data_IF_185327364619
#
_entry.id   IF_185327364619
#
_cell.length_a   1.000
_cell.length_b   1.000
_cell.length_c   1.000
_cell.angle_alpha   90.00
_cell.angle_beta   90.00
_cell.angle_gamma   90.00
#
_symmetry.space_group_name_H-M   'P 1'
#
loop_
_entity.id
_entity.type
_entity.pdbx_description
1 polymer ?
#
# COMPACT_ATOMS: atom_id res chain seq x y z
N UNK A 1 -71.54 23.60 -7.83
CA UNK A 1 -72.14 22.56 -8.02
C UNK A 1 -71.61 21.57 -8.19
N UNK A 2 -72.69 20.74 -7.33
CA UNK A 2 -72.23 20.51 -5.86
C UNK A 2 -72.08 19.16 -5.22
N UNK A 3 -72.00 18.99 -3.69
CA UNK A 3 -72.48 17.48 -2.92
C UNK A 3 -71.42 17.03 -2.46
N UNK A 4 -70.42 16.78 -1.41
CA UNK A 4 -70.70 16.19 -0.41
C UNK A 4 -71.55 14.84 0.17
N UNK A 5 -70.46 13.82 0.26
CA UNK A 5 -70.52 12.73 1.60
C UNK A 5 -69.35 12.05 1.27
N UNK A 6 -68.79 11.60 2.57
CA UNK A 6 -68.92 10.74 3.80
C UNK A 6 -69.36 9.68 3.57
N UNK A 7 -68.15 9.10 4.05
CA UNK A 7 -67.69 7.96 5.12
C UNK A 7 -68.60 6.32 4.93
N UNK A 8 -67.99 5.28 4.44
CA UNK A 8 -68.69 3.91 5.09
C UNK A 8 -67.09 3.09 4.64
N UNK A 9 -66.62 2.67 5.77
CA UNK A 9 -66.75 1.46 6.38
C UNK A 9 -66.83 0.49 5.13
N UNK A 10 -65.83 -0.64 5.38
CA UNK A 10 -65.69 -2.14 5.71
C UNK A 10 -64.34 -2.50 5.90
N UNK A 11 -63.59 -2.63 6.60
CA UNK A 11 -63.49 -3.66 7.41
C UNK A 11 -62.97 -5.38 6.88
N UNK A 12 -62.13 -5.47 6.48
CA UNK A 12 -60.97 -6.73 6.42
C UNK A 12 -61.95 -7.84 5.21
N UNK A 13 -60.75 -8.21 4.80
CA UNK A 13 -60.55 -9.25 4.15
C UNK A 13 -59.30 -9.47 3.13
N UNK A 14 -58.44 -10.44 4.35
CA UNK A 14 -57.38 -10.90 3.66
C UNK A 14 -56.95 -11.96 2.36
N UNK A 15 -56.43 -12.12 1.75
CA UNK A 15 -55.89 -13.38 0.64
C UNK A 15 -55.84 -12.28 -0.79
N UNK A 16 -54.91 -12.03 -1.27
CA UNK A 16 -54.39 -12.34 -2.53
C UNK A 16 -53.02 -12.22 -2.86
N UNK A 17 -52.48 -13.40 -3.11
CA UNK A 17 -51.25 -12.69 -3.73
C UNK A 17 -51.33 -12.22 -5.04
N UNK A 18 -50.29 -11.08 -5.54
CA UNK A 18 -50.12 -10.63 -6.45
C UNK A 18 -48.88 -9.95 -6.58
N UNK A 19 -48.22 -9.80 -7.22
CA UNK A 19 -46.75 -9.26 -7.70
C UNK A 19 -46.62 -8.06 -8.05
N UNK A 20 -45.64 -6.85 -7.56
CA UNK A 20 -45.18 -6.42 -8.47
C UNK A 20 -44.45 -5.12 -7.25
N UNK A 21 -43.26 -4.89 -7.28
CA UNK A 21 -42.40 -4.05 -6.17
C UNK A 21 -42.30 -2.42 -6.96
N UNK A 22 -42.60 -1.60 -5.81
CA UNK A 22 -42.13 -0.37 -6.07
C UNK A 22 -41.83 0.34 -4.89
N UNK A 23 -40.73 0.71 -4.27
CA UNK A 23 -40.34 2.02 -3.31
C UNK A 23 -40.82 1.46 -2.13
N UNK A 24 -39.00 0.83 -1.69
CA UNK A 24 -38.86 1.00 -0.49
C UNK A 24 -38.31 2.26 0.26
N UNK A 25 -38.30 2.96 0.93
CA UNK A 25 -37.59 3.48 2.11
C UNK A 25 -37.07 3.25 3.43
N UNK A 26 -36.15 3.57 3.82
CA UNK A 26 -35.12 3.61 4.99
C UNK A 26 -34.30 2.74 6.03
N UNK A 27 -33.30 2.73 5.84
CA UNK A 27 -32.25 2.35 7.23
C UNK A 27 -31.36 1.33 6.34
N UNK A 28 -30.37 1.79 7.17
CA UNK A 28 -28.82 0.90 7.38
C UNK A 28 -27.92 0.05 6.41
N UNK A 29 -26.62 0.34 6.77
CA UNK A 29 -25.35 -0.69 5.99
C UNK A 29 -25.58 -2.25 5.96
N UNK A 30 -25.16 -2.83 5.86
CA UNK A 30 -23.15 -2.60 5.52
C UNK A 30 -22.90 -2.87 3.65
N UNK A 31 -21.70 -2.16 3.81
CA UNK A 31 -20.96 -2.21 2.24
C UNK A 31 -20.65 -3.75 1.69
N UNK A 32 -21.58 -3.71 0.83
CA UNK A 32 -21.53 -4.47 -0.60
C UNK A 32 -20.73 -3.38 -1.56
N UNK A 33 -19.29 -4.54 -1.77
CA UNK A 33 -18.38 -3.76 -2.68
C UNK A 33 -19.03 -3.80 -3.93
N UNK A 34 -19.26 -2.80 -4.66
CA UNK A 34 -20.04 -2.96 -5.96
C UNK A 34 -19.04 -2.87 -7.11
N UNK A 35 -18.71 -3.78 -7.45
CA UNK A 35 -17.45 -3.79 -8.85
C UNK A 35 -18.15 -2.98 -9.73
N UNK A 36 -16.95 -1.73 -10.11
CA UNK A 36 -17.37 -0.72 -11.21
C UNK A 36 -16.50 -1.07 -12.36
N UNK A 37 -16.86 -1.49 -13.24
CA UNK A 37 -16.44 -1.50 -15.08
C UNK A 37 -16.26 0.25 -15.11
N UNK A 38 -14.70 0.26 -15.65
CA UNK A 38 -14.21 1.81 -16.31
C UNK A 38 -14.31 2.88 -15.47
N UNK A 39 -13.18 3.21 -15.27
CA UNK A 39 -12.46 4.66 -15.21
C UNK A 39 -10.77 4.46 -14.71
N UNK A 40 -10.10 4.25 -15.46
CA UNK A 40 -8.41 4.42 -15.26
C UNK A 40 -7.91 5.35 -14.75
N UNK A 41 -8.39 6.33 -13.99
CA UNK A 41 -8.08 7.56 -13.92
C UNK A 41 -8.08 8.11 -12.18
N UNK A 42 -9.27 6.98 -11.60
CA UNK A 42 -9.27 7.25 -10.04
C UNK A 42 -8.32 6.49 -9.28
N UNK A 43 -8.53 5.25 -9.95
CA UNK A 43 -7.52 4.55 -9.08
C UNK A 43 -6.50 4.29 -8.78
N UNK A 44 -5.56 4.95 -9.56
CA UNK A 44 -3.88 4.96 -9.05
C UNK A 44 -3.98 6.13 -8.22
N UNK A 45 -4.98 7.41 -7.94
CA UNK A 45 -4.67 7.88 -6.38
C UNK A 45 -5.51 7.49 -5.38
N UNK A 46 -6.27 6.47 -5.95
CA UNK A 46 -6.99 5.95 -4.28
C UNK A 46 -6.00 4.83 -3.57
N UNK A 47 -5.43 3.97 -4.49
CA UNK A 47 -4.08 3.54 -3.98
C UNK A 47 -2.95 3.98 -3.43
N UNK A 48 -2.59 4.74 -4.44
CA UNK A 48 -0.96 5.69 -3.74
C UNK A 48 -1.84 5.92 -2.46
N UNK A 49 -2.62 6.70 -1.92
CA UNK A 49 -3.10 7.40 -1.07
C UNK A 49 -3.69 6.64 0.48
N UNK A 50 -4.05 4.63 -0.36
CA UNK A 50 -3.85 4.07 0.72
C UNK A 50 -2.14 3.77 1.31
N UNK A 51 -1.29 3.81 0.11
CA UNK A 51 -0.14 3.45 0.75
C UNK A 51 0.31 4.56 1.49
N UNK A 52 0.25 5.75 0.79
CA UNK A 52 0.48 7.00 1.73
C UNK A 52 0.53 7.04 3.08
N UNK A 53 -0.97 6.63 4.00
CA UNK A 53 -1.09 6.64 4.58
C UNK A 53 -1.16 5.67 5.35
N UNK A 54 -0.57 4.17 5.18
CA UNK A 54 0.20 3.04 5.62
C UNK A 54 1.44 3.07 5.76
N UNK A 55 2.22 4.49 5.08
CA UNK A 55 3.64 4.65 5.40
C UNK A 55 3.18 5.33 6.84
N UNK A 56 3.02 6.65 7.00
CA UNK A 56 2.59 7.43 7.78
C UNK A 56 2.33 6.05 9.31
N UNK A 57 1.50 5.57 9.07
CA UNK A 57 0.87 4.45 10.44
C UNK A 57 2.16 3.67 10.57
N UNK A 58 2.99 3.02 9.45
CA UNK A 58 4.09 2.59 9.72
C UNK A 58 4.87 3.37 10.53
N UNK A 59 5.00 4.59 10.05
CA UNK A 59 6.28 5.75 10.70
C UNK A 59 5.50 5.55 12.82
N UNK A 60 4.22 5.45 12.36
CA UNK A 60 3.70 5.98 13.85
C UNK A 60 4.18 4.75 14.44
N UNK A 61 3.87 3.85 13.99
CA UNK A 61 4.10 2.33 15.08
C UNK A 61 5.30 2.49 15.26
N UNK A 62 6.53 2.52 14.34
CA UNK A 62 7.81 2.85 14.94
C UNK A 62 8.03 3.27 16.18
N UNK A 63 7.38 4.84 15.86
CA UNK A 63 7.66 5.80 17.28
C UNK A 63 7.08 5.19 18.84
N UNK A 64 6.17 4.35 18.22
CA UNK A 64 5.31 3.34 19.47
C UNK A 64 5.94 2.73 19.57
N UNK A 65 6.97 1.90 18.78
CA UNK A 65 7.80 0.53 19.53
C UNK A 65 9.38 1.40 19.85
N UNK A 66 9.11 2.66 20.34
CA UNK A 66 10.34 3.43 21.00
C UNK A 66 11.54 3.78 19.82
N UNK A 67 11.15 3.67 18.13
CA UNK A 67 12.27 4.04 17.06
C UNK A 67 11.91 5.44 16.77
N UNK A 68 12.31 6.33 17.09
CA UNK A 68 11.92 7.47 16.54
C UNK A 68 12.52 7.81 15.04
N UNK A 69 12.00 7.85 14.30
CA UNK A 69 11.73 8.24 12.70
C UNK A 69 10.80 9.34 12.36
N UNK A 70 11.15 9.93 11.24
CA UNK A 70 10.26 11.00 10.90
C UNK A 70 9.37 10.38 9.75
N UNK A 71 8.20 11.21 9.22
CA UNK A 71 7.13 10.82 8.50
C UNK A 71 7.83 10.48 7.25
N UNK A 72 7.19 9.57 6.57
CA UNK A 72 7.69 9.17 5.20
C UNK A 72 6.76 9.24 4.11
N UNK A 73 7.06 10.17 3.27
CA UNK A 73 6.08 10.29 2.32
C UNK A 73 6.70 9.65 0.60
N UNK A 74 5.57 9.92 -0.01
CA UNK A 74 5.89 9.19 -1.91
C UNK A 74 6.21 10.56 -2.56
N UNK A 75 7.43 10.36 -3.42
CA UNK A 75 7.66 11.02 -4.35
C UNK A 75 6.86 11.39 -6.11
N UNK A 76 6.86 11.98 -6.73
CA UNK A 76 5.76 11.84 -7.97
C UNK A 76 5.75 10.51 -8.45
N UNK A 77 7.10 9.75 -8.23
CA UNK A 77 7.02 8.51 -8.87
C UNK A 77 6.83 7.45 -8.15
N UNK A 78 6.15 7.80 -6.86
CA UNK A 78 5.67 6.89 -5.99
C UNK A 78 6.74 6.21 -5.13
N UNK A 79 7.68 6.52 -4.97
CA UNK A 79 8.81 6.13 -4.23
C UNK A 79 9.04 6.71 -2.70
N UNK A 80 9.38 5.74 -1.89
CA UNK A 80 9.57 6.75 -0.78
C UNK A 80 10.23 7.24 -0.50
N UNK A 81 10.27 8.67 0.13
CA UNK A 81 11.47 9.77 0.36
C UNK A 81 12.06 9.35 1.58
N UNK A 82 13.18 8.93 1.83
CA UNK A 82 13.97 8.57 2.74
C UNK A 82 15.43 9.49 2.74
N UNK A 83 15.43 10.38 3.92
CA UNK A 83 16.64 11.01 3.66
C UNK A 83 17.27 10.32 4.34
N UNK A 84 18.96 10.64 4.11
CA UNK A 84 20.20 9.86 5.16
C UNK A 84 20.05 10.46 6.54
N UNK A 85 19.97 11.86 6.80
CA UNK A 85 19.65 11.92 8.53
C UNK A 85 18.55 11.72 8.73
N UNK A 86 17.45 11.41 8.05
CA UNK A 86 16.06 10.55 8.73
C UNK A 86 16.66 8.88 9.68
N UNK A 87 17.26 8.20 8.93
CA UNK A 87 18.14 7.31 9.48
C UNK A 87 19.17 7.10 10.49
N UNK A 88 20.30 8.16 10.10
CA UNK A 88 21.27 8.48 10.84
C UNK A 88 21.73 8.36 12.38
N UNK A 89 20.48 8.23 13.09
CA UNK A 89 20.76 8.08 14.06
C UNK A 89 19.90 6.46 14.48
N UNK A 90 19.49 5.56 13.53
CA UNK A 90 18.92 4.50 13.75
C UNK A 90 19.99 3.69 13.62
N UNK A 91 19.88 2.47 14.71
CA UNK A 91 20.76 1.30 14.17
C UNK A 91 20.19 0.37 13.56
N UNK A 92 20.00 0.07 12.03
CA UNK A 92 19.71 -0.76 11.77
C UNK A 92 19.72 -2.71 12.25
N UNK A 93 20.97 -2.60 12.48
CA UNK A 93 21.40 -3.83 12.98
C UNK A 93 20.93 -4.07 14.47
N UNK A 94 20.24 -2.90 15.46
CA UNK A 94 20.00 -3.17 16.59
C UNK A 94 18.85 -4.24 16.42
N UNK A 95 18.82 -5.28 17.55
CA UNK A 95 17.70 -5.97 17.94
C UNK A 95 16.47 -5.64 17.91
N UNK A 96 16.52 -4.44 18.65
CA UNK A 96 15.52 -3.31 18.80
C UNK A 96 14.63 -2.60 17.97
N UNK A 97 15.59 -2.49 16.81
CA UNK A 97 15.01 -1.89 15.82
C UNK A 97 14.15 -3.02 14.56
N UNK A 98 14.99 -4.24 14.71
CA UNK A 98 14.74 -5.53 13.93
C UNK A 98 12.92 -5.63 14.39
N UNK A 99 13.29 -5.84 15.31
CA UNK A 99 11.67 -6.25 16.09
C UNK A 99 10.89 -5.31 15.57
N UNK A 100 10.92 -3.99 16.14
CA UNK A 100 9.98 -2.87 15.73
C UNK A 100 9.69 -3.10 13.88
N UNK A 101 10.48 -3.07 13.12
CA UNK A 101 10.31 -3.36 12.08
C UNK A 101 9.31 -4.67 11.54
N UNK A 102 9.43 -5.52 12.04
CA UNK A 102 9.06 -6.81 12.26
C UNK A 102 7.61 -6.75 12.61
N UNK A 103 7.59 -5.78 13.97
CA UNK A 103 6.10 -5.75 14.53
C UNK A 103 4.76 -4.54 13.45
N UNK A 104 5.86 -3.74 12.74
CA UNK A 104 5.14 -2.88 12.12
C UNK A 104 5.21 -3.30 10.49
N UNK A 105 5.61 -3.82 10.11
CA UNK A 105 5.63 -4.63 8.58
C UNK A 105 4.39 -4.76 8.10
N UNK A 106 3.58 -5.53 8.82
CA UNK A 106 2.20 -5.71 7.87
C UNK A 106 1.33 -4.71 7.82
N UNK A 107 1.61 -3.71 8.05
CA UNK A 107 0.75 -2.28 7.72
C UNK A 107 1.17 -2.76 6.34
N UNK A 108 2.18 -2.42 6.47
CA UNK A 108 2.47 -1.89 4.87
C UNK A 108 2.24 -3.18 3.53
N UNK A 109 2.43 -4.26 4.40
CA UNK A 109 1.78 -5.49 3.27
C UNK A 109 0.42 -5.53 3.42
N UNK A 110 -0.58 -5.30 4.51
CA UNK A 110 -2.06 -5.30 4.85
C UNK A 110 -2.57 -3.88 3.64
N UNK A 111 -1.71 -3.23 3.23
CA UNK A 111 -1.47 -2.05 2.20
C UNK A 111 -1.55 -2.13 1.13
N UNK A 112 -0.75 -3.66 0.55
CA UNK A 112 -0.29 -3.76 -0.72
C UNK A 112 0.55 -2.76 -0.95
N UNK A 113 1.47 -2.34 -0.21
CA UNK A 113 2.41 -1.66 -0.96
C UNK A 113 3.85 -2.53 -1.49
N UNK A 114 3.56 -3.35 -1.04
CA UNK A 114 4.40 -4.53 -1.56
C UNK A 114 3.64 -5.83 -2.40
N UNK A 115 2.57 -5.95 -2.90
CA UNK A 115 1.51 -6.84 -3.34
C UNK A 115 1.85 -6.55 -4.58
N UNK A 116 3.19 -6.70 -5.09
CA UNK A 116 3.14 -7.34 -6.82
C UNK A 116 2.94 -8.51 -6.76
N UNK A 117 2.54 -9.45 -5.80
CA UNK A 117 2.43 -10.83 -5.68
C UNK A 117 1.04 -11.50 -6.33
N UNK A 118 0.43 -10.51 -6.77
CA UNK A 118 -1.22 -10.64 -7.55
C UNK A 118 -1.40 -11.14 -8.72
N UNK A 119 0.24 -11.05 -9.28
CA UNK A 119 0.21 -11.55 -10.54
C UNK A 119 1.62 -12.08 -11.20
N UNK A 120 1.26 -13.49 -11.43
CA UNK A 120 3.08 -14.41 -11.15
C UNK A 120 3.82 -13.46 -12.61
N UNK A 121 3.31 -12.86 -13.34
CA UNK A 121 4.25 -12.02 -14.63
C UNK A 121 4.95 -11.21 -14.20
N UNK A 122 4.00 -10.12 -13.62
CA UNK A 122 5.06 -9.42 -12.77
C UNK A 122 5.60 -9.33 -11.89
N UNK A 123 4.94 -10.31 -11.19
CA UNK A 123 6.14 -10.84 -9.84
C UNK A 123 7.80 -12.01 -10.70
N UNK A 124 7.62 -12.23 -11.77
CA UNK A 124 8.63 -12.86 -12.47
C UNK A 124 9.93 -11.62 -12.82
N UNK A 125 9.09 -10.27 -13.84
CA UNK A 125 9.80 -9.41 -13.99
C UNK A 125 10.56 -8.66 -13.28
N UNK A 126 9.71 -8.52 -11.57
CA UNK A 126 10.39 -7.69 -10.83
C UNK A 126 11.62 -8.41 -9.72
N UNK A 127 11.28 -10.01 -9.88
CA UNK A 127 12.03 -10.77 -9.49
C UNK A 127 13.37 -10.08 -10.22
N UNK A 128 13.37 -10.77 -11.19
CA UNK A 128 14.99 -9.82 -12.21
C UNK A 128 15.13 -8.68 -12.46
N UNK A 129 14.30 -7.59 -12.40
CA UNK A 129 14.57 -6.38 -11.68
C UNK A 129 15.42 -6.34 -10.37
N UNK A 130 14.85 -6.68 -9.41
CA UNK A 130 15.69 -6.69 -7.90
C UNK A 130 17.15 -7.25 -8.16
N UNK A 131 17.04 -8.70 -8.68
CA UNK A 131 18.25 -9.18 -8.68
C UNK A 131 19.47 -8.45 -9.99
N UNK A 132 19.14 -7.76 -10.76
CA UNK A 132 19.77 -7.00 -11.67
C UNK A 132 20.10 -4.96 -10.44
N UNK A 133 19.35 -5.15 -10.06
CA UNK A 133 19.59 -3.99 -8.79
C UNK A 133 20.42 -4.56 -8.12
N UNK A 134 20.48 -5.82 -7.37
CA UNK A 134 21.55 -5.91 -6.41
C UNK A 134 22.97 -6.61 -7.35
N UNK A 135 22.73 -7.20 -8.34
CA UNK A 135 24.13 -6.90 -9.34
C UNK A 135 24.91 -5.47 -9.50
N UNK A 136 23.92 -4.77 -10.14
CA UNK A 136 24.28 -3.22 -10.13
C UNK A 136 25.03 -3.32 -8.46
N UNK A 137 24.47 -2.57 -7.44
CA UNK A 137 25.22 -1.84 -6.13
C UNK A 137 26.20 -2.85 -5.77
N UNK A 138 26.61 -4.38 -6.07
CA UNK A 138 27.81 -4.81 -6.32
C UNK A 138 28.88 -4.22 -7.43
N UNK A 139 28.56 -3.99 -8.19
CA UNK A 139 29.31 -3.38 -9.26
C UNK A 139 29.54 -1.68 -9.22
N UNK A 140 29.17 -1.07 -8.16
CA UNK A 140 29.00 0.24 -8.19
C UNK A 140 29.79 0.32 -6.75
N UNK A 141 30.47 -0.94 -6.14
CA UNK A 141 31.53 -1.20 -4.99
C UNK A 141 30.78 -1.25 -4.01
N UNK A 142 29.48 -1.81 -3.77
CA UNK A 142 29.23 -2.06 -2.45
C UNK A 142 28.74 -3.24 -2.26
N UNK A 143 29.46 -4.41 -2.52
CA UNK A 143 29.98 -5.60 -2.53
C UNK A 143 29.32 -6.50 -1.52
N UNK A 144 28.74 -6.35 -0.62
CA UNK A 144 28.54 -7.07 0.07
C UNK A 144 27.02 -6.90 0.38
N UNK A 145 25.93 -6.31 -0.52
CA UNK A 145 24.78 -6.25 -1.09
C UNK A 145 24.19 -7.18 -1.17
N UNK A 146 23.00 -7.79 -0.72
CA UNK A 146 22.43 -8.95 -0.47
C UNK A 146 21.68 -9.32 -1.65
N UNK A 147 21.62 -10.67 -2.22
CA UNK A 147 20.42 -11.21 -3.06
C UNK A 147 19.21 -10.88 -2.65
N UNK A 148 18.13 -10.55 -3.54
CA UNK A 148 16.21 -10.67 -3.41
C UNK A 148 15.91 -11.76 -2.88
N UNK A 149 15.14 -12.05 -2.21
CA UNK A 149 14.20 -13.03 -1.32
C UNK A 149 12.96 -12.87 -1.79
N UNK A 150 12.10 -13.64 -2.64
CA UNK A 150 10.61 -13.68 -3.21
C UNK A 150 10.15 -14.42 -2.30
N UNK A 151 10.31 -14.97 -0.79
CA UNK A 151 9.80 -15.96 -0.15
C UNK A 151 9.13 -14.70 0.63
N UNK A 152 9.90 -13.59 0.77
CA UNK A 152 10.19 -12.26 2.18
C UNK A 152 8.77 -11.32 1.47
N UNK A 153 8.23 -11.23 3.06
CA UNK A 153 7.24 -9.62 2.24
C UNK A 153 7.95 -8.74 1.94
N UNK A 154 9.25 -8.29 2.61
CA UNK A 154 10.16 -7.11 1.75
C UNK A 154 11.70 -8.20 0.95
N UNK A 155 11.44 -7.89 -0.07
CA UNK A 155 12.21 -8.46 -1.00
C UNK A 155 14.40 -8.67 -0.61
N UNK A 156 14.40 -7.40 0.16
CA UNK A 156 15.80 -7.17 0.80
C UNK A 156 15.79 -7.22 2.61
N UNK A 157 16.63 -7.61 3.11
CA UNK A 157 16.75 -7.40 3.98
C UNK A 157 16.83 -6.00 4.94
N UNK A 158 16.64 -5.19 5.54
CA UNK A 158 16.51 -3.97 6.52
C UNK A 158 18.16 -3.83 6.54
N UNK A 159 19.15 -4.55 7.05
CA UNK A 159 20.79 -4.79 7.33
C UNK A 159 21.36 -4.71 6.02
N UNK A 160 20.79 -4.71 4.38
CA UNK A 160 21.03 -4.14 3.46
C UNK A 160 21.60 -2.67 3.40
N UNK A 161 20.53 -2.16 3.98
CA UNK A 161 20.51 -0.47 4.28
C UNK A 161 21.25 0.31 5.40
N UNK A 162 22.13 -0.70 6.01
CA UNK A 162 22.84 -0.01 6.96
C UNK A 162 23.85 0.79 6.46
N UNK A 163 24.75 0.92 5.49
CA UNK A 163 25.21 1.89 4.94
C UNK A 163 24.41 2.81 3.80
N UNK A 164 23.10 3.03 4.15
CA UNK A 164 22.45 4.31 3.56
C UNK A 164 22.83 5.80 3.51
N UNK A 165 23.42 5.74 5.14
CA UNK A 165 23.85 7.04 5.26
C UNK A 165 25.45 7.26 4.32
N UNK A 166 26.26 6.19 4.21
CA UNK A 166 27.23 6.80 3.11
C UNK A 166 27.16 6.75 2.24
N UNK A 167 27.98 7.91 1.48
CA UNK A 167 27.94 8.63 0.04
C UNK A 167 27.89 7.89 -1.19
N UNK A 168 29.12 6.83 -0.94
CA UNK A 168 29.08 6.04 -2.27
C UNK A 168 27.86 4.98 -2.21
N UNK A 169 27.26 4.55 -1.01
CA UNK A 169 25.95 4.07 -1.06
C UNK A 169 24.74 4.75 -1.88
N UNK A 170 24.94 5.96 -1.51
CA UNK A 170 23.23 6.98 -2.01
C UNK A 170 23.92 7.02 -3.60
N UNK A 171 25.25 7.32 -4.24
CA UNK A 171 25.56 7.10 -5.30
C UNK A 171 25.45 6.00 -6.25
N UNK A 172 25.49 4.73 -5.46
CA UNK A 172 25.34 4.15 -5.93
C UNK A 172 24.02 3.63 -6.61
N UNK A 173 23.08 3.83 -5.49
CA UNK A 173 21.39 3.66 -5.39
C UNK A 173 20.82 4.65 -6.78
N UNK A 174 21.56 5.70 -6.60
CA UNK A 174 21.18 6.69 -7.71
C UNK A 174 21.28 6.20 -8.77
N UNK A 175 22.74 5.86 -9.05
CA UNK A 175 23.02 4.61 -10.33
C UNK A 175 22.20 3.83 -10.44
N UNK A 176 21.60 2.94 -9.52
CA UNK A 176 21.12 1.34 -10.24
C UNK A 176 19.70 1.48 -9.92
N UNK A 177 19.34 2.71 -9.20
CA UNK A 177 17.98 2.74 -9.09
C UNK A 177 17.16 3.26 -10.79
N UNK A 178 17.42 4.12 -11.72
CA UNK A 178 17.31 4.24 -13.00
C UNK A 178 17.68 3.34 -14.07
N UNK A 179 18.04 2.46 -13.67
CA UNK A 179 18.50 1.11 -13.99
C UNK A 179 17.43 -0.39 -14.47
N UNK A 180 16.55 -0.32 -13.37
CA UNK A 180 15.79 -1.12 -13.17
C UNK A 180 14.15 -0.87 -13.11
N UNK A 181 13.91 0.45 -13.90
CA UNK A 181 12.94 0.44 -14.52
C UNK A 181 11.62 0.17 -13.83
N UNK A 182 11.25 -0.47 -12.95
CA UNK A 182 10.05 -0.82 -12.22
C UNK A 182 8.83 0.09 -13.11
N UNK A 183 8.08 -0.85 -13.26
CA UNK A 183 6.83 -0.07 -13.68
C UNK A 183 6.02 0.27 -13.08
N UNK A 184 5.96 1.62 -12.88
CA UNK A 184 5.54 2.14 -12.12
C UNK A 184 6.19 3.19 -10.86
N UNK A 185 7.27 2.97 -11.03
CA UNK A 185 8.27 3.96 -10.12
C UNK A 185 9.08 4.96 -10.76
N UNK A 186 9.08 4.98 -11.73
CA UNK A 186 10.11 5.58 -12.69
C UNK A 186 9.93 6.19 -14.09
N UNK A 187 9.25 6.92 -14.41
CA UNK A 187 9.76 7.84 -16.00
C UNK A 187 10.88 8.61 -15.86
#
# INVERSE_FOLDING_TARGET
MPIRNRILLLLAAVLAAGVLGACGGDDAEPDEVASISGDDADQGGSARQGIEDALLDFTACMRDQGIEVPDVQLDAAGAPMIRPDDIAGIDLESPEVQAAISACLSILTDAGAFSFADDPELQALLQDSLQDFAVCMRREGIDDFPDPDSSAAIPFPVTAFTAFANQSFQDALEVCRRQVGIPGLGE
#
